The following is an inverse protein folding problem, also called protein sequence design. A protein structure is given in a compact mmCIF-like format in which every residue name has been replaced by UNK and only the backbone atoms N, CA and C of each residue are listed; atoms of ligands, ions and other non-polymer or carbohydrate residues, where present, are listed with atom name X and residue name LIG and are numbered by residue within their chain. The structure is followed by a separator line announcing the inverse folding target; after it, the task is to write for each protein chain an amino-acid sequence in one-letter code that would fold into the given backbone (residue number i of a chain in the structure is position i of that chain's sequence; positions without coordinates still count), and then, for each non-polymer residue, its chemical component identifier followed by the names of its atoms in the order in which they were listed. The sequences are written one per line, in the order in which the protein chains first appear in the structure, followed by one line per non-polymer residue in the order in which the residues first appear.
data_IF_557252870388
#
_entry.id   IF_557252870388
#
_cell.length_a   1.000
_cell.length_b   1.000
_cell.length_c   1.000
_cell.angle_alpha   90.00
_cell.angle_beta   90.00
_cell.angle_gamma   90.00
#
_symmetry.space_group_name_H-M   'P 1'
#
loop_
_entity.id
_entity.type
_entity.pdbx_description
1 polymer ?
#
# COMPACT_ATOMS: atom_id res chain seq x y z
N UNK A 1 26.93 11.99 48.70
CA UNK A 1 25.30 11.74 47.55
C UNK A 1 25.92 10.76 46.74
N UNK A 2 26.03 9.61 46.09
CA UNK A 2 25.68 8.90 44.98
C UNK A 2 24.69 8.99 44.12
N UNK A 3 24.40 9.52 42.90
CA UNK A 3 23.09 9.22 42.17
C UNK A 3 22.63 8.24 42.40
N UNK A 4 21.78 7.82 42.26
CA UNK A 4 20.99 5.81 41.61
C UNK A 4 20.57 6.49 40.09
N UNK A 5 21.73 5.86 39.10
CA UNK A 5 20.95 6.01 37.70
C UNK A 5 20.01 5.06 37.90
N UNK A 6 19.02 5.57 37.46
CA UNK A 6 17.64 4.47 36.99
C UNK A 6 17.93 3.16 36.18
N UNK A 7 18.00 2.22 36.08
CA UNK A 7 18.35 0.76 35.54
C UNK A 7 16.88 0.75 34.75
N UNK A 8 17.22 0.59 33.47
CA UNK A 8 16.00 0.87 32.25
C UNK A 8 15.77 -0.74 32.48
N UNK A 9 14.61 -1.07 33.19
CA UNK A 9 14.17 -2.59 33.22
C UNK A 9 14.13 -2.97 31.60
N UNK A 10 13.40 -2.25 30.70
CA UNK A 10 13.59 -2.38 29.59
C UNK A 10 13.62 -1.36 27.98
N UNK A 11 13.54 -1.04 27.44
CA UNK A 11 13.60 -0.39 25.85
C UNK A 11 12.91 0.46 26.08
N UNK A 12 13.23 1.81 26.06
CA UNK A 12 12.34 3.37 26.41
C UNK A 12 11.15 2.97 24.46
N UNK A 13 11.65 2.41 23.86
CA UNK A 13 10.77 2.36 22.31
C UNK A 13 10.16 0.96 21.75
N UNK A 14 8.90 1.05 21.47
CA UNK A 14 7.94 0.02 21.39
C UNK A 14 8.59 -1.25 20.77
N UNK A 15 8.68 -2.21 21.66
CA UNK A 15 8.61 -3.61 21.27
C UNK A 15 7.47 -4.08 20.13
N UNK A 16 7.59 -3.46 19.11
CA UNK A 16 6.94 -4.39 17.73
C UNK A 16 7.02 -5.62 17.75
N UNK A 17 5.55 -6.50 18.05
CA UNK A 17 5.97 -7.86 18.08
C UNK A 17 5.88 -8.01 16.66
N UNK A 18 6.45 -9.12 16.70
CA UNK A 18 7.59 -9.66 15.30
C UNK A 18 5.69 -10.00 14.75
N UNK A 19 5.66 -10.02 13.18
CA UNK A 19 4.35 -10.21 12.37
C UNK A 19 4.28 -11.98 12.19
N UNK A 20 5.34 -12.79 12.40
CA UNK A 20 5.35 -14.02 12.44
C UNK A 20 5.59 -15.06 13.85
N UNK A 21 5.37 -13.90 14.82
CA UNK A 21 6.09 -14.55 16.36
C UNK A 21 7.49 -14.43 16.09
N UNK A 22 7.99 -14.58 17.75
CA UNK A 22 9.14 -14.70 18.07
C UNK A 22 10.37 -15.78 17.25
N UNK A 23 11.50 -15.83 16.57
CA UNK A 23 12.06 -17.15 16.43
C UNK A 23 11.97 -17.04 14.60
N UNK A 24 11.20 -16.21 13.84
CA UNK A 24 10.72 -16.49 12.32
C UNK A 24 11.83 -15.08 11.84
N UNK A 25 12.57 -15.61 10.68
CA UNK A 25 13.06 -14.48 9.85
C UNK A 25 12.83 -14.64 8.62
N UNK A 26 12.26 -13.59 8.27
CA UNK A 26 11.66 -13.74 6.86
C UNK A 26 12.73 -12.79 5.68
N UNK A 27 13.12 -13.27 5.22
CA UNK A 27 14.58 -12.96 3.99
C UNK A 27 14.14 -12.75 2.71
N UNK A 28 14.48 -11.57 1.76
CA UNK A 28 14.12 -11.51 0.50
C UNK A 28 15.35 -11.90 -0.43
N UNK A 29 15.85 -12.84 -1.00
CA UNK A 29 17.24 -13.06 -1.27
C UNK A 29 16.29 -13.07 -3.26
N UNK A 30 17.54 -12.68 -3.52
CA UNK A 30 16.56 -12.39 -5.15
C UNK A 30 15.56 -12.35 -5.85
N UNK A 31 15.07 -11.68 -4.92
CA UNK A 31 13.06 -11.23 -5.40
C UNK A 31 12.07 -12.30 -4.93
N UNK A 32 12.77 -13.57 -4.18
CA UNK A 32 12.09 -15.00 -3.32
C UNK A 32 12.12 -14.80 -2.05
N UNK A 33 11.24 -15.20 -1.29
CA UNK A 33 11.01 -15.05 0.32
C UNK A 33 11.61 -16.30 0.77
N UNK A 34 12.31 -16.29 1.72
CA UNK A 34 12.97 -17.32 2.41
C UNK A 34 13.00 -17.26 3.85
N UNK A 35 12.06 -17.97 4.47
CA UNK A 35 11.73 -17.78 6.13
C UNK A 35 12.67 -18.60 6.70
N UNK A 36 13.25 -18.54 7.72
CA UNK A 36 14.08 -19.26 8.25
C UNK A 36 13.57 -19.09 9.95
N UNK A 37 13.52 -20.54 10.52
CA UNK A 37 13.63 -20.17 12.11
C UNK A 37 14.72 -20.23 12.47
N UNK A 38 14.65 -19.56 13.71
CA UNK A 38 16.10 -19.00 14.63
C UNK A 38 15.97 -19.52 15.68
N UNK A 39 16.61 -20.08 16.75
CA UNK A 39 16.15 -20.04 17.84
C UNK A 39 15.11 -21.72 18.23
N UNK A 40 15.59 -22.01 19.66
CA UNK A 40 14.56 -23.24 19.82
C UNK A 40 13.34 -23.23 21.12
N UNK A 41 12.70 -22.04 20.94
CA UNK A 41 11.81 -21.58 21.71
C UNK A 41 10.20 -22.23 20.79
N UNK A 42 9.24 -22.57 21.71
CA UNK A 42 7.94 -23.07 21.41
C UNK A 42 6.86 -22.39 20.02
N UNK A 43 7.39 -21.04 20.30
CA UNK A 43 6.83 -20.36 19.19
C UNK A 43 7.17 -20.48 17.62
N UNK A 44 8.76 -21.27 17.79
CA UNK A 44 8.91 -21.61 16.37
C UNK A 44 8.21 -23.22 15.83
N UNK A 45 7.14 -23.62 16.67
CA UNK A 45 6.64 -24.86 16.34
C UNK A 45 5.89 -24.58 14.97
N UNK A 46 4.46 -24.80 15.70
CA UNK A 46 3.72 -24.87 14.36
C UNK A 46 3.25 -23.62 13.15
N UNK A 47 3.21 -22.12 13.88
CA UNK A 47 3.22 -21.01 13.23
C UNK A 47 4.32 -20.60 11.96
N UNK A 48 5.42 -20.84 12.97
CA UNK A 48 7.12 -20.89 12.05
C UNK A 48 6.95 -22.07 11.16
N UNK A 49 6.33 -23.36 11.10
CA UNK A 49 6.55 -24.32 10.22
C UNK A 49 5.60 -23.99 9.09
N UNK A 50 4.45 -23.48 9.28
CA UNK A 50 2.86 -23.23 8.09
C UNK A 50 3.45 -21.98 7.37
N UNK A 51 4.17 -20.87 8.32
CA UNK A 51 4.38 -19.19 7.84
C UNK A 51 5.33 -19.67 6.89
N UNK A 52 6.37 -20.93 6.70
CA UNK A 52 7.58 -21.55 6.24
C UNK A 52 7.31 -21.88 5.14
N UNK A 53 5.94 -22.96 5.43
CA UNK A 53 5.99 -23.77 3.85
C UNK A 53 5.19 -22.82 2.99
N UNK A 54 4.13 -21.72 3.61
CA UNK A 54 2.97 -20.88 2.80
C UNK A 54 4.07 -19.93 2.21
N UNK A 55 4.80 -19.45 2.67
CA UNK A 55 5.79 -18.28 2.28
C UNK A 55 7.00 -18.78 1.59
N UNK A 56 7.20 -19.44 1.29
CA UNK A 56 9.04 -19.71 0.70
C UNK A 56 8.74 -19.93 -0.45
N UNK A 57 10.06 -19.52 -0.94
CA UNK A 57 9.94 -19.23 -2.96
C UNK A 57 8.47 -18.24 -3.15
N UNK A 58 7.47 -17.44 -2.85
CA UNK A 58 6.90 -16.95 -3.12
C UNK A 58 8.04 -15.44 -3.79
N UNK A 59 7.27 -14.74 -4.42
CA UNK A 59 7.43 -13.20 -4.84
C UNK A 59 7.09 -12.12 -3.86
N UNK A 60 7.87 -11.35 -2.79
CA UNK A 60 7.33 -10.28 -2.64
C UNK A 60 6.95 -8.78 -3.00
N UNK A 61 6.53 -8.19 -3.20
CA UNK A 61 6.07 -6.85 -4.03
C UNK A 61 7.11 -5.98 -3.38
N UNK A 62 6.99 -5.11 -4.26
CA UNK A 62 8.07 -3.73 -3.41
C UNK A 62 6.93 -2.92 -2.59
N UNK A 63 5.73 -3.00 -3.69
CA UNK A 63 4.47 -2.36 -2.77
C UNK A 63 3.83 -2.70 -1.35
N UNK A 64 3.27 -1.72 -0.71
CA UNK A 64 2.81 -2.30 0.57
C UNK A 64 1.72 -1.22 1.05
N UNK A 65 0.65 -1.32 1.73
CA UNK A 65 -0.17 -0.66 1.96
C UNK A 65 -0.14 -0.27 3.82
N UNK A 66 -0.63 0.80 4.67
CA UNK A 66 -1.02 0.86 6.13
C UNK A 66 -2.36 1.57 5.77
N UNK A 67 -3.08 0.87 6.54
CA UNK A 67 -4.72 0.97 6.69
C UNK A 67 -4.59 0.67 8.68
N UNK A 68 -4.70 1.99 9.27
CA UNK A 68 -5.31 1.80 10.82
C UNK A 68 -3.87 1.29 11.89
N UNK A 69 -2.73 1.82 11.02
CA UNK A 69 -1.79 1.27 11.94
C UNK A 69 -1.41 0.35 11.58
N UNK A 70 -1.62 -0.36 10.50
CA UNK A 70 -1.57 -2.00 10.40
C UNK A 70 -1.22 -2.33 9.13
N UNK A 71 0.11 -2.67 8.93
CA UNK A 71 1.08 -2.41 7.05
C UNK A 71 0.11 -3.88 6.82
N UNK A 72 0.08 -3.72 5.34
CA UNK A 72 -0.31 -4.58 4.45
C UNK A 72 0.97 -5.51 3.38
N UNK A 73 1.74 -6.77 3.41
CA UNK A 73 2.23 -7.34 2.32
C UNK A 73 2.19 -7.87 1.23
N UNK A 74 2.56 -7.60 0.35
CA UNK A 74 1.58 -8.65 -0.90
C UNK A 74 2.72 -9.34 -1.42
N UNK A 75 2.03 -11.17 -1.71
CA UNK A 75 3.13 -12.08 -2.27
C UNK A 75 2.27 -12.43 -3.28
N UNK A 76 3.30 -12.98 -4.25
CA UNK A 76 2.83 -14.13 -5.16
C UNK A 76 3.41 -15.03 -5.46
N UNK A 77 2.54 -15.91 -5.86
CA UNK A 77 2.43 -17.39 -6.32
C UNK A 77 2.42 -17.72 -7.55
N UNK A 78 2.85 -18.12 -8.54
CA UNK A 78 2.70 -18.20 -9.78
C UNK A 78 1.77 -19.68 -9.94
N UNK A 79 1.84 -20.54 -9.48
CA UNK A 79 0.75 -22.03 -9.31
C UNK A 79 -0.82 -21.19 -8.81
N UNK A 80 -1.77 -21.76 -9.40
CA UNK A 80 -2.82 -21.38 -8.77
C UNK A 80 -3.52 -22.57 -8.05
N UNK A 81 -2.76 -23.98 -8.40
CA UNK A 81 -2.75 -24.94 -7.32
C UNK A 81 -2.63 -25.06 -6.24
N UNK A 82 -1.46 -24.44 -6.10
CA UNK A 82 -0.90 -24.01 -4.40
C UNK A 82 -1.87 -23.30 -3.73
N UNK A 83 -3.03 -22.82 -4.09
CA UNK A 83 -3.44 -22.41 -3.07
C UNK A 83 -4.97 -22.97 -2.10
N UNK A 84 -4.69 -24.36 -2.57
CA UNK A 84 -5.55 -25.47 -2.06
C UNK A 84 -4.77 -25.76 -0.78
N UNK A 85 -3.72 -26.09 -1.21
CA UNK A 85 -2.34 -26.85 -0.30
C UNK A 85 -2.17 -26.03 0.99
N UNK A 86 -2.01 -24.56 0.10
CA UNK A 86 -1.40 -23.50 1.62
C UNK A 86 -2.50 -23.20 2.56
N UNK A 87 -3.58 -23.05 1.84
CA UNK A 87 -5.24 -22.96 2.76
C UNK A 87 -5.36 -24.12 3.68
N UNK A 88 -4.81 -25.47 3.40
CA UNK A 88 -5.10 -26.44 4.52
C UNK A 88 -3.78 -26.59 5.21
N UNK A 89 -2.56 -25.67 5.03
CA UNK A 89 -1.57 -25.24 6.40
C UNK A 89 -2.11 -24.48 7.15
N UNK A 90 -2.84 -23.34 6.80
CA UNK A 90 -2.72 -22.01 7.31
C UNK A 90 -4.09 -22.01 7.92
N UNK A 91 -5.08 -22.99 7.73
CA UNK A 91 -6.32 -23.78 8.46
C UNK A 91 -5.92 -24.28 10.20
N UNK A 92 -4.51 -24.45 10.38
CA UNK A 92 -3.76 -25.13 11.44
C UNK A 92 -3.86 -23.71 12.43
N UNK A 93 -3.74 -22.44 11.75
CA UNK A 93 -3.70 -21.26 12.61
C UNK A 93 -4.69 -20.49 12.69
N UNK A 94 -5.68 -21.12 12.40
CA UNK A 94 -7.31 -20.46 12.50
C UNK A 94 -7.60 -20.41 14.22
N UNK A 95 -7.88 -19.00 14.27
CA UNK A 95 -7.89 -18.70 15.98
C UNK A 95 -6.48 -17.82 16.59
N UNK A 96 -5.22 -17.74 15.87
CA UNK A 96 -4.26 -17.15 16.11
C UNK A 96 -4.75 -16.06 15.18
N UNK A 97 -4.51 -16.43 13.60
CA UNK A 97 -4.57 -15.71 12.42
C UNK A 97 -6.18 -15.32 12.01
N UNK A 98 -6.90 -14.31 11.64
CA UNK A 98 -7.88 -14.77 10.76
C UNK A 98 -7.57 -15.04 8.86
N UNK A 99 -8.24 -15.76 8.08
CA UNK A 99 -7.54 -16.38 7.21
C UNK A 99 -9.18 -16.03 6.38
N UNK A 100 -8.76 -15.36 4.92
CA UNK A 100 -9.62 -15.49 4.13
C UNK A 100 -9.34 -15.63 2.73
N UNK A 101 -9.71 -16.57 2.17
CA UNK A 101 -10.12 -16.97 0.95
C UNK A 101 -10.69 -16.64 -0.13
N UNK A 102 -10.27 -16.08 -1.79
CA UNK A 102 -11.19 -15.53 -2.33
C UNK A 102 -10.66 -16.02 -3.93
N UNK A 103 -11.51 -16.66 -4.81
CA UNK A 103 -11.08 -16.67 -5.90
C UNK A 103 -11.64 -15.12 -7.17
N UNK A 104 -11.12 -14.34 -7.69
CA UNK A 104 -10.97 -13.68 -8.06
C UNK A 104 -11.09 -13.84 -9.65
N UNK A 105 -10.92 -12.87 -10.75
CA UNK A 105 -10.71 -12.31 -11.86
C UNK A 105 -9.47 -13.09 -12.72
N UNK A 106 -8.43 -12.54 -11.97
CA UNK A 106 -7.42 -12.68 -11.97
C UNK A 106 -6.43 -13.95 -11.58
N UNK A 107 -7.40 -14.75 -10.34
CA UNK A 107 -6.73 -16.30 -9.82
C UNK A 107 -7.33 -16.19 -8.83
N UNK A 108 -6.42 -16.56 -7.12
CA UNK A 108 -6.73 -16.80 -6.44
C UNK A 108 -6.26 -16.17 -5.55
N UNK A 109 -6.73 -15.47 -4.49
CA UNK A 109 -5.99 -14.61 -3.18
C UNK A 109 -6.58 -15.11 -2.05
N UNK A 110 -5.00 -15.42 -0.77
CA UNK A 110 -5.59 -15.46 -0.07
C UNK A 110 -5.11 -14.65 1.21
N UNK A 111 -5.96 -13.96 2.32
CA UNK A 111 -5.92 -12.57 3.12
C UNK A 111 -5.18 -13.47 4.47
N UNK A 112 -4.16 -13.20 4.91
CA UNK A 112 -4.22 -13.43 6.26
C UNK A 112 -3.59 -12.21 7.44
N UNK A 113 -4.77 -12.04 8.53
CA UNK A 113 -4.69 -10.69 9.37
C UNK A 113 -4.04 -11.12 10.46
N UNK A 114 -2.87 -11.32 11.22
CA UNK A 114 -2.10 -10.85 12.04
C UNK A 114 -2.38 -9.88 13.12
N UNK A 115 -2.21 -9.88 14.17
CA UNK A 115 -1.82 -9.13 14.94
C UNK A 115 -1.42 -7.50 15.16
N UNK A 116 -0.41 -7.77 14.38
CA UNK A 116 0.28 -6.63 13.64
C UNK A 116 0.33 -6.01 12.52
N UNK A 117 -0.18 -6.96 11.87
CA UNK A 117 0.20 -6.78 9.63
C UNK A 117 -1.00 -7.53 9.06
N UNK A 118 -0.99 -7.35 7.78
CA UNK A 118 -1.78 -7.61 7.04
C UNK A 118 -0.88 -8.55 5.85
N UNK A 119 -1.46 -10.14 5.40
CA UNK A 119 -0.81 -10.10 4.24
C UNK A 119 -1.40 -11.00 3.24
N UNK A 120 -1.24 -10.59 2.02
CA UNK A 120 -2.19 -10.53 0.30
C UNK A 120 -1.45 -12.10 0.31
N UNK A 121 -1.28 -12.96 -0.23
CA UNK A 121 -0.71 -14.35 -1.34
C UNK A 121 -1.91 -14.27 -2.33
N UNK A 122 -1.29 -13.85 -3.81
CA UNK A 122 -1.76 -14.04 -5.11
C UNK A 122 -1.40 -15.34 -5.54
N UNK A 123 -2.21 -15.80 -6.13
CA UNK A 123 -1.97 -17.34 -6.77
C UNK A 123 -2.53 -17.10 -8.25
N UNK A 124 -1.62 -17.21 -9.13
CA UNK A 124 -1.71 -17.22 -10.80
C UNK A 124 -1.85 -16.37 -11.36
N UNK A 125 -1.19 -15.34 -10.67
CA UNK A 125 -1.06 -14.01 -11.33
C UNK A 125 0.59 -13.64 -11.79
N UNK A 126 0.92 -12.80 -12.68
CA UNK A 126 2.38 -12.55 -13.09
C UNK A 126 2.37 -11.31 -11.96
N UNK A 127 3.89 -11.12 -11.65
CA UNK A 127 4.44 -10.04 -11.21
C UNK A 127 4.02 -8.49 -11.54
N UNK A 128 3.98 -8.24 -12.48
CA UNK A 128 3.78 -7.04 -13.40
C UNK A 128 2.44 -6.53 -13.20
N UNK A 129 1.77 -7.94 -13.42
CA UNK A 129 0.09 -7.53 -13.37
C UNK A 129 -0.11 -7.19 -12.37
N UNK A 130 -0.06 -8.02 -10.98
CA UNK A 130 -0.51 -7.89 -9.64
C UNK A 130 -0.18 -6.84 -9.29
N UNK A 131 1.40 -6.42 -9.36
CA UNK A 131 1.87 -5.34 -8.86
C UNK A 131 1.36 -4.11 -9.51
N UNK A 132 1.05 -3.93 -10.76
CA UNK A 132 0.14 -2.76 -11.50
C UNK A 132 -1.22 -2.60 -10.84
N UNK A 133 -1.73 -3.97 -10.66
CA UNK A 133 -3.57 -3.79 -10.20
C UNK A 133 -3.26 -3.47 -8.68
N UNK A 134 -2.64 -4.35 -7.92
CA UNK A 134 -2.48 -3.21 -6.26
C UNK A 134 -2.02 -1.66 -6.38
N UNK A 135 -1.42 -1.58 -7.10
CA UNK A 135 -0.93 0.41 -7.28
C UNK A 135 -2.38 0.78 -7.61
N UNK A 136 -3.07 0.45 -8.49
CA UNK A 136 -4.52 1.26 -9.05
C UNK A 136 -5.68 0.97 -8.09
N UNK A 137 -5.62 -0.17 -7.42
CA UNK A 137 -6.25 -0.14 -5.72
C UNK A 137 -5.55 1.17 -4.86
N UNK A 138 -4.63 0.33 -4.64
CA UNK A 138 -4.17 1.58 -3.68
C UNK A 138 -4.13 3.12 -3.64
N UNK A 139 -3.58 3.54 -5.33
CA UNK A 139 -4.01 4.80 -6.01
C UNK A 139 -5.51 5.16 -5.34
N UNK A 140 -6.45 4.65 -5.86
CA UNK A 140 -7.70 4.65 -5.71
C UNK A 140 -7.95 4.75 -4.49
N UNK A 141 -7.80 4.15 -3.26
CA UNK A 141 -7.81 4.08 -2.09
C UNK A 141 -7.83 5.78 -1.64
N UNK A 142 -6.03 5.82 -1.43
CA UNK A 142 -5.63 6.92 -1.60
C UNK A 142 -6.64 8.13 -2.06
N UNK A 143 -6.76 8.35 -3.31
CA UNK A 143 -7.32 9.26 -3.38
C UNK A 143 -8.97 9.60 -2.70
N UNK A 144 -9.67 8.69 -2.19
CA UNK A 144 -10.51 8.06 -1.50
C UNK A 144 -10.71 9.01 -0.16
N UNK A 145 -9.25 8.31 0.43
CA UNK A 145 -9.60 8.92 1.90
C UNK A 145 -8.96 10.33 1.66
N UNK A 146 -8.03 11.28 0.72
CA UNK A 146 -7.78 12.43 0.83
C UNK A 146 -8.90 12.90 0.65
N UNK A 147 -9.77 12.50 -0.29
CA UNK A 147 -11.33 13.58 -0.20
C UNK A 147 -11.86 13.57 1.40
N UNK A 148 -12.25 11.98 1.97
CA UNK A 148 -12.61 12.02 2.82
C UNK A 148 -12.12 12.52 4.48
N UNK A 149 -10.68 12.41 4.26
CA UNK A 149 -9.93 13.66 5.26
C UNK A 149 -10.08 15.09 5.17
N UNK A 150 -9.64 15.25 3.81
CA UNK A 150 -10.38 16.56 3.56
C UNK A 150 -12.16 17.77 4.13
N UNK A 151 -12.99 16.12 3.64
CA UNK A 151 -14.63 16.99 3.96
C UNK A 151 -13.87 16.79 5.54
N UNK A 152 -13.58 15.96 6.39
CA UNK A 152 -13.60 15.80 7.74
C UNK A 152 -12.76 17.43 8.65
N UNK A 153 -11.71 17.61 7.75
CA UNK A 153 -11.30 18.91 8.17
C UNK A 153 -12.21 20.12 7.66
N UNK A 154 -12.83 20.31 7.32
CA UNK A 154 -13.95 21.56 6.74
C UNK A 154 -15.20 21.46 7.61
N UNK A 155 -15.29 20.51 7.73
CA UNK A 155 -16.34 20.12 8.94
C UNK A 155 -15.89 20.82 10.15
N UNK A 156 -14.79 20.63 10.30
CA UNK A 156 -14.01 20.54 11.90
C UNK A 156 -13.69 22.14 11.79
N UNK A 157 -13.88 23.21 10.89
CA UNK A 157 -13.77 24.67 10.12
C UNK A 157 -11.91 24.53 10.77
N UNK A 158 -11.69 23.26 10.14
CA UNK A 158 -9.58 23.17 9.96
C UNK A 158 -9.38 23.30 8.79
N UNK A 159 -8.44 23.95 8.42
CA UNK A 159 -7.69 24.00 6.94
C UNK A 159 -7.04 22.43 6.43
N UNK A 160 -7.33 22.43 5.54
CA UNK A 160 -7.23 21.25 4.47
C UNK A 160 -6.08 21.32 3.85
N UNK A 161 -5.39 20.71 3.06
CA UNK A 161 -4.63 20.83 2.40
C UNK A 161 -4.60 21.42 1.16
N UNK A 162 -5.63 22.03 0.79
CA UNK A 162 -6.14 23.13 -0.22
C UNK A 162 -6.98 24.05 0.13
N UNK A 163 -6.48 25.20 -0.13
CA UNK A 163 -7.44 26.30 0.25
C UNK A 163 -8.78 26.77 -0.43
N UNK A 164 -10.29 25.59 0.24
CA UNK A 164 -11.42 26.12 -0.18
C UNK A 164 -11.73 27.17 -0.06
N UNK A 165 -12.85 27.78 -1.28
CA UNK A 165 -13.33 29.06 -1.04
C UNK A 165 -14.76 28.10 -0.27
N UNK A 166 -15.66 29.47 0.47
CA UNK A 166 -16.17 29.16 1.44
C UNK A 166 -17.76 27.84 0.61
N UNK A 167 -17.88 28.27 -1.21
CA UNK A 167 -19.02 27.58 -1.66
C UNK A 167 -18.33 26.35 -2.08
N UNK A 168 -17.29 25.83 -2.37
CA UNK A 168 -16.45 24.81 -2.73
C UNK A 168 -16.46 23.89 -1.26
N UNK A 169 -16.39 24.95 -0.29
CA UNK A 169 -16.19 24.23 1.21
C UNK A 169 -17.56 23.51 1.72
N UNK A 170 -18.46 24.13 1.34
CA UNK A 170 -20.34 23.65 1.35
C UNK A 170 -20.57 22.84 0.38
N UNK A 171 -19.59 22.42 -0.50
CA UNK A 171 -19.92 21.65 -1.64
C UNK A 171 -19.65 19.89 -0.79
N UNK A 172 -17.81 20.04 -0.61
CA UNK A 172 -17.22 19.32 0.12
C UNK A 172 -17.87 18.94 1.12
N UNK A 173 -18.49 19.24 1.80
CA UNK A 173 -18.96 19.01 3.12
C UNK A 173 -20.56 17.54 2.63
N UNK A 174 -21.40 18.72 1.95
CA UNK A 174 -22.77 17.57 0.95
C UNK A 174 -21.87 16.34 0.45
N UNK A 175 -20.95 16.47 -0.99
CA UNK A 175 -21.12 15.36 -1.39
C UNK A 175 -19.73 14.94 -1.06
N UNK A 176 -18.54 15.00 -0.07
CA UNK A 176 -17.44 14.53 -0.32
C UNK A 176 -16.29 15.67 -0.99
N UNK A 177 -16.72 15.80 -2.38
CA UNK A 177 -16.02 15.38 -3.06
C UNK A 177 -16.23 17.13 -3.70
N UNK A 178 -15.22 18.06 -4.75
CA UNK A 178 -15.46 19.02 -4.92
C UNK A 178 -15.65 19.30 -6.56
N UNK A 179 -16.60 19.40 -7.62
CA UNK A 179 -16.99 19.59 -9.02
C UNK A 179 -15.54 20.73 -9.53
N UNK A 180 -15.17 19.97 -10.85
CA UNK A 180 -14.14 20.18 -11.50
C UNK A 180 -12.53 20.30 -10.56
N UNK A 181 -12.50 19.83 -9.63
CA UNK A 181 -11.30 19.29 -9.05
C UNK A 181 -11.01 17.43 -9.01
N UNK A 182 -9.69 17.22 -9.19
CA UNK A 182 -9.25 15.62 -9.34
C UNK A 182 -7.77 15.67 -7.98
N UNK A 183 -8.06 14.62 -7.55
CA UNK A 183 -7.40 14.12 -6.62
C UNK A 183 -6.18 13.61 -7.50
N UNK A 184 -4.76 13.89 -7.33
CA UNK A 184 -4.27 12.90 -7.93
C UNK A 184 -2.90 12.89 -7.04
N UNK A 185 -1.87 12.02 -7.31
CA UNK A 185 -0.51 11.53 -6.29
C UNK A 185 0.36 12.92 -6.90
N UNK A 186 1.08 13.37 -5.99
CA UNK A 186 2.23 14.35 -5.89
C UNK A 186 3.65 13.69 -6.06
N UNK A 187 3.29 12.46 -5.89
CA UNK A 187 4.89 11.67 -5.96
C UNK A 187 4.45 10.91 -6.51
N UNK A 188 4.86 10.32 -7.95
CA UNK A 188 4.09 9.19 -8.62
C UNK A 188 4.05 7.39 -8.09
N UNK A 189 3.30 7.08 -7.73
CA UNK A 189 3.10 5.84 -7.09
C UNK A 189 3.96 4.37 -8.10
N UNK A 190 4.24 4.65 -9.23
CA UNK A 190 5.29 3.96 -10.34
C UNK A 190 6.64 3.83 -9.57
N UNK A 191 7.30 5.09 -9.59
CA UNK A 191 8.09 5.29 -8.84
C UNK A 191 8.21 5.50 -7.45
N UNK A 192 7.64 5.80 -6.36
CA UNK A 192 7.93 5.52 -5.34
C UNK A 192 6.50 4.94 -4.57
N UNK A 193 6.42 3.12 -4.74
CA UNK A 193 5.04 2.50 -3.96
C UNK A 193 5.15 2.40 -2.63
N UNK A 194 5.93 2.88 -2.01
CA UNK A 194 5.34 3.43 -0.62
C UNK A 194 4.37 4.33 -0.38
N UNK A 195 4.53 5.39 -1.25
CA UNK A 195 3.45 6.24 -1.26
C UNK A 195 2.63 5.61 -2.06
N UNK A 196 1.92 5.12 -2.23
CA UNK A 196 0.64 4.37 -3.37
C UNK A 196 -0.18 4.71 -2.63
N UNK A 197 -0.17 4.50 -0.90
CA UNK A 197 -1.67 4.61 -0.39
C UNK A 197 -1.54 5.20 1.02
N UNK A 198 -0.51 6.36 0.68
CA UNK A 198 -0.71 7.43 1.72
C UNK A 198 -1.59 8.47 0.98
N UNK A 199 -2.32 9.10 1.60
CA UNK A 199 -3.64 10.03 1.63
C UNK A 199 -2.73 11.23 1.95
N UNK A 200 -2.03 11.45 2.38
CA UNK A 200 -1.35 13.01 2.22
C UNK A 200 -0.26 12.79 0.77
N UNK A 201 0.11 11.90 0.35
CA UNK A 201 0.49 12.44 -0.93
C UNK A 201 -0.26 12.53 -2.43
N UNK A 202 -1.21 13.03 -1.92
CA UNK A 202 -2.48 13.50 -3.11
C UNK A 202 -2.43 15.10 -2.81
N UNK A 203 -2.87 15.49 -4.22
CA UNK A 203 -2.92 16.81 -4.62
C UNK A 203 -4.07 17.08 -4.81
N UNK A 204 -5.18 18.17 -4.32
CA UNK A 204 -5.93 18.64 -5.58
C UNK A 204 -5.79 19.47 -6.52
N UNK A 205 -6.37 18.82 -7.92
CA UNK A 205 -5.99 20.05 -9.10
C UNK A 205 -7.33 19.76 -10.06
N UNK A 206 -7.53 21.66 -9.99
CA UNK A 206 -8.62 21.73 -11.05
C UNK A 206 -8.56 21.29 -12.45
N UNK A 207 -9.60 20.77 -12.95
CA UNK A 207 -9.25 19.96 -14.13
C UNK A 207 -8.94 20.53 -15.58
N UNK A 208 -9.11 22.53 -15.69
CA UNK A 208 -9.43 23.07 -16.25
C UNK A 208 -7.52 23.16 -16.74
N UNK A 209 -6.67 22.86 -15.69
CA UNK A 209 -5.33 23.21 -15.83
C UNK A 209 -4.74 22.24 -16.65
N UNK A 210 -5.08 21.13 -16.74
CA UNK A 210 -4.86 19.81 -17.38
C UNK A 210 -5.09 20.34 -19.32
N UNK A 211 -5.97 21.14 -19.78
CA UNK A 211 -6.44 21.31 -21.03
C UNK A 211 -5.10 22.56 -21.75
N UNK A 212 -4.92 23.45 -20.94
CA UNK A 212 -3.99 24.66 -20.85
C UNK A 212 -2.61 24.13 -21.08
N UNK A 213 -2.18 23.32 -20.34
CA UNK A 213 -0.72 22.63 -20.88
C UNK A 213 -0.70 21.82 -21.84
N UNK A 214 -1.75 21.25 -22.01
CA UNK A 214 -1.77 20.53 -23.63
C UNK A 214 -2.17 21.65 -24.59
N UNK A 215 -2.75 22.45 -24.34
CA UNK A 215 -2.84 23.96 -25.61
C UNK A 215 -1.09 24.23 -25.89
N UNK A 216 -0.28 24.86 -24.99
CA UNK A 216 0.95 25.23 -24.70
C UNK A 216 2.03 24.20 -25.73
N UNK A 217 1.83 23.14 -25.96
CA UNK A 217 2.62 22.17 -25.88
C UNK A 217 2.48 22.01 -27.78
N UNK A 218 1.04 22.13 -28.14
CA UNK A 218 0.72 22.09 -29.49
C UNK A 218 0.98 23.75 -30.17
N UNK A 219 0.72 24.52 -29.16
CA UNK A 219 1.41 25.59 -29.83
C UNK A 219 2.53 26.18 -30.56
N UNK A 220 3.64 25.55 -29.23
CA UNK A 220 4.89 25.29 -29.36
C UNK A 220 5.26 24.47 -30.33
N UNK A 221 4.98 22.89 -30.54
CA UNK A 221 5.22 22.20 -31.76
C UNK A 221 4.97 23.44 -33.64
N UNK A 222 4.01 24.25 -33.20
CA UNK A 222 3.34 24.75 -34.92
C UNK A 222 4.39 26.02 -34.65
N UNK A 223 5.10 26.48 -33.96
CA UNK A 223 5.85 27.99 -33.86
C UNK A 223 7.36 27.31 -34.19
N UNK A 224 7.84 26.12 -34.07
CA UNK A 224 8.90 25.48 -35.05
C UNK A 224 8.76 25.14 -36.24
N UNK A 225 7.35 24.74 -36.37
CA UNK A 225 7.31 24.18 -37.95
C UNK A 225 7.33 25.14 -38.89
N UNK A 226 6.78 26.53 -38.42
CA UNK A 226 7.05 27.42 -39.48
C UNK A 226 8.38 28.36 -39.65
N UNK A 227 9.23 27.94 -38.98
CA UNK A 227 10.47 28.91 -38.86
C UNK A 227 11.17 27.65 -39.60
N UNK A 228 11.06 26.55 -40.41
CA UNK A 228 11.32 25.74 -41.42
C UNK A 228 11.12 25.78 -43.13
N UNK A 229 9.74 26.76 -43.22
CA UNK A 229 9.64 27.04 -44.34
C UNK A 229 9.94 28.25 -45.22
N UNK A 230 10.82 29.08 -44.57
CA UNK A 230 10.88 30.45 -45.24
C UNK A 230 12.33 30.68 -45.86
N UNK A 231 13.46 29.20 -45.52
CA UNK A 231 14.59 29.17 -46.38
C UNK A 231 14.06 28.04 -47.70
N UNK A 232 13.89 28.62 -48.59
CA UNK A 232 14.37 27.90 -50.03
C UNK A 232 13.96 29.31 -50.60
#
# INVERSE_FOLDING_TARGET
MKSRMGTWISAPISRQVSIFGPGVLVSNIDGRVLVTKVGEGDFTGVVGDVIRTVLNNSIILDVSSTHNGLDTFYFIKSSRNRAAEDMNHLRRLSGVFEVTSTETEHGHEIRMSTPTSHLVIMYGERMQRARSRVLAELKQEAEERAWEREAILVRMGRVGSHAWSAAEAAELEREGRVSGYVATHLHSPSRYPLLASDATNIVFKHESSRKRRKSRRRFRKKSWRQRKKVEV
#
